data_IF_241765249152
#
_entry.id   IF_241765249152
#
_cell.length_a   1.000
_cell.length_b   1.000
_cell.length_c   1.000
_cell.angle_alpha   90.00
_cell.angle_beta   90.00
_cell.angle_gamma   90.00
#
_symmetry.space_group_name_H-M   'P 1'
#
loop_
_entity.id
_entity.type
_entity.pdbx_description
1 polymer ?
#
# COMPACT_ATOMS: atom_id res chain seq x y z
N UNK A 1 23.61 16.02 49.41
CA UNK A 1 22.66 15.36 48.49
C UNK A 1 22.86 13.91 47.84
N UNK A 2 22.59 12.77 48.09
CA UNK A 2 22.40 11.37 47.53
C UNK A 2 21.42 10.99 46.53
N UNK A 3 21.43 11.03 45.35
CA UNK A 3 20.72 10.33 44.56
C UNK A 3 20.70 8.66 44.26
N UNK A 4 19.41 8.47 44.38
CA UNK A 4 19.59 6.45 44.17
C UNK A 4 18.13 6.26 43.51
N UNK A 5 18.61 5.51 42.17
CA UNK A 5 17.67 4.87 41.26
C UNK A 5 17.05 2.81 41.78
N UNK A 6 15.88 3.09 42.08
CA UNK A 6 16.08 1.69 42.96
C UNK A 6 17.34 0.88 44.09
N UNK A 7 17.23 1.95 45.22
CA UNK A 7 18.34 1.73 46.01
C UNK A 7 19.62 1.73 45.49
N UNK A 8 19.90 2.15 44.75
CA UNK A 8 21.70 2.56 44.38
C UNK A 8 21.49 3.32 43.77
N UNK A 9 23.28 4.33 44.89
CA UNK A 9 23.48 5.68 44.45
C UNK A 9 23.65 5.52 43.43
N UNK A 10 23.34 7.10 42.16
CA UNK A 10 23.81 7.51 41.42
C UNK A 10 24.16 8.53 41.23
N UNK A 11 24.25 9.79 42.01
CA UNK A 11 24.85 10.83 42.23
C UNK A 11 25.06 11.56 43.62
N UNK A 12 25.93 12.39 43.97
CA UNK A 12 25.83 13.49 44.97
C UNK A 12 25.56 14.73 45.02
N UNK A 13 25.48 15.22 43.29
CA UNK A 13 25.74 16.92 43.46
C UNK A 13 24.17 17.32 43.88
N UNK A 14 23.92 18.58 43.70
CA UNK A 14 22.32 19.04 44.03
C UNK A 14 21.43 18.65 42.61
N UNK A 15 22.23 18.54 41.46
CA UNK A 15 21.33 18.30 40.37
C UNK A 15 21.72 17.18 39.94
N UNK A 16 21.05 16.26 39.45
CA UNK A 16 20.87 14.80 38.42
C UNK A 16 20.70 14.93 37.42
N UNK A 17 21.69 15.08 36.21
CA UNK A 17 20.88 14.80 34.85
C UNK A 17 20.67 13.03 34.52
N UNK A 18 19.56 12.58 33.91
CA UNK A 18 19.42 11.03 34.41
C UNK A 18 19.69 10.75 32.55
N UNK A 19 20.12 9.60 32.42
CA UNK A 19 20.49 9.00 31.18
C UNK A 19 19.31 7.90 30.87
N UNK A 20 19.39 7.06 29.87
CA UNK A 20 18.42 6.05 30.04
C UNK A 20 19.35 4.59 30.16
N UNK A 21 20.95 5.14 30.03
CA UNK A 21 21.59 3.91 31.02
C UNK A 21 21.75 3.85 32.89
N UNK A 22 21.08 4.98 33.16
CA UNK A 22 20.60 5.54 34.66
C UNK A 22 19.20 4.76 35.08
N UNK A 23 18.24 4.89 34.18
CA UNK A 23 17.24 4.93 35.04
C UNK A 23 16.35 4.00 33.80
N UNK A 24 15.55 3.10 34.00
CA UNK A 24 14.34 2.87 32.92
C UNK A 24 12.85 3.24 33.23
N UNK A 25 11.76 3.50 32.19
CA UNK A 25 10.37 3.66 32.49
C UNK A 25 10.22 2.85 34.40
N UNK A 26 9.14 3.64 34.70
CA UNK A 26 8.73 2.94 36.02
C UNK A 26 9.82 3.40 37.21
N UNK A 27 10.83 3.28 37.12
CA UNK A 27 11.91 3.24 38.05
C UNK A 27 11.46 4.39 38.97
N UNK A 28 11.92 4.51 40.25
CA UNK A 28 11.99 6.02 41.56
C UNK A 28 13.39 6.25 41.62
N UNK A 29 13.34 7.56 40.84
CA UNK A 29 14.56 8.66 41.38
C UNK A 29 14.10 9.07 43.06
N UNK A 30 15.35 9.16 43.58
CA UNK A 30 15.13 9.26 45.13
C UNK A 30 16.12 10.74 45.37
N UNK A 31 15.86 12.04 45.75
CA UNK A 31 16.81 12.42 46.17
C UNK A 31 16.55 12.58 48.30
N UNK A 32 17.87 12.58 48.51
CA UNK A 32 18.03 12.46 49.93
C UNK A 32 18.72 13.81 50.00
N UNK A 33 18.63 14.67 50.99
CA UNK A 33 19.25 15.94 51.96
C UNK A 33 19.72 15.31 52.96
N UNK A 34 20.94 15.98 53.32
CA UNK A 34 21.50 15.20 55.00
C UNK A 34 22.01 16.81 55.05
N UNK A 35 21.38 17.62 56.21
CA UNK A 35 22.51 18.49 56.82
C UNK A 35 23.10 18.00 57.83
N UNK A 36 24.58 18.44 58.54
CA UNK A 36 24.92 18.15 59.69
C UNK A 36 25.59 19.29 60.21
N UNK A 37 25.51 19.44 61.65
CA UNK A 37 25.80 20.68 62.63
C UNK A 37 27.47 20.28 62.49
N UNK A 38 27.98 21.25 63.30
CA UNK A 38 29.50 21.42 63.55
C UNK A 38 29.53 20.40 64.46
N UNK A 39 28.52 19.98 65.32
CA UNK A 39 28.82 18.73 66.34
C UNK A 39 28.74 17.31 65.66
N UNK A 40 28.26 16.72 64.37
CA UNK A 40 28.40 16.17 63.68
C UNK A 40 27.06 15.72 64.03
N UNK A 41 26.36 16.36 64.38
CA UNK A 41 24.71 15.61 64.91
C UNK A 41 24.06 16.00 62.81
N UNK A 42 22.87 15.22 62.63
CA UNK A 42 22.65 14.81 61.31
C UNK A 42 20.89 14.55 61.43
N UNK A 43 20.72 15.88 60.25
CA UNK A 43 19.08 14.96 59.92
C UNK A 43 19.02 15.15 58.61
N UNK A 44 18.27 14.36 58.06
CA UNK A 44 17.83 13.72 56.48
C UNK A 44 16.45 14.06 56.17
N UNK A 45 16.19 14.14 55.04
CA UNK A 45 14.49 14.32 54.73
C UNK A 45 14.78 13.76 53.15
N UNK A 46 14.33 13.49 52.37
CA UNK A 46 14.17 12.24 51.37
C UNK A 46 12.79 12.48 50.27
N UNK A 47 13.08 12.96 49.12
CA UNK A 47 11.95 12.73 48.04
C UNK A 47 12.16 12.09 46.70
N UNK A 48 10.75 11.47 46.15
CA UNK A 48 10.97 10.88 44.66
C UNK A 48 10.52 11.02 43.83
N UNK A 49 10.58 10.66 42.91
CA UNK A 49 9.71 10.95 41.57
C UNK A 49 9.84 9.29 40.74
N UNK A 50 9.19 8.84 39.79
CA UNK A 50 8.86 7.89 39.14
C UNK A 50 9.30 8.46 37.63
N UNK A 51 9.87 7.80 37.05
CA UNK A 51 11.21 7.44 35.66
C UNK A 51 9.49 7.14 34.53
N UNK A 52 8.66 8.43 33.82
CA UNK A 52 7.96 8.16 32.64
C UNK A 52 8.12 7.40 31.49
N UNK A 53 7.71 6.35 30.72
CA UNK A 53 8.04 6.05 29.21
C UNK A 53 7.74 7.11 28.13
N UNK A 54 9.07 7.03 27.21
CA UNK A 54 8.81 7.75 26.47
C UNK A 54 8.67 7.14 24.65
N UNK A 55 7.34 7.49 24.18
CA UNK A 55 6.47 6.26 22.81
C UNK A 55 8.12 6.92 21.98
N UNK A 56 7.90 5.41 21.31
CA UNK A 56 8.72 5.31 20.05
C UNK A 56 8.91 6.38 19.06
N UNK A 57 9.56 7.33 18.37
CA UNK A 57 9.99 7.70 17.40
C UNK A 57 10.33 7.06 15.79
N UNK A 58 9.58 7.75 14.78
CA UNK A 58 10.23 7.35 13.44
C UNK A 58 11.40 8.56 13.17
N UNK A 59 12.65 7.90 13.02
CA UNK A 59 13.45 8.26 12.04
C UNK A 59 13.17 8.10 10.55
N UNK A 60 12.53 7.35 9.82
CA UNK A 60 12.42 7.15 8.74
C UNK A 60 10.66 6.46 8.50
N UNK A 61 9.85 7.68 8.50
CA UNK A 61 8.36 7.44 7.98
C UNK A 61 8.06 6.05 7.07
N UNK A 62 6.54 5.55 7.43
CA UNK A 62 6.12 4.93 6.15
C UNK A 62 6.72 5.19 4.99
N UNK A 63 7.18 4.04 4.09
CA UNK A 63 7.28 4.61 2.25
C UNK A 63 6.70 3.04 1.95
N UNK A 64 6.05 3.37 0.98
CA UNK A 64 5.74 2.56 0.16
C UNK A 64 6.37 2.16 -1.82
N UNK A 65 6.87 1.08 -1.90
CA UNK A 65 7.44 0.63 -3.01
C UNK A 65 7.04 -0.44 -3.99
N UNK A 66 6.87 -0.26 -5.24
CA UNK A 66 6.97 1.05 -5.94
C UNK A 66 5.63 1.92 -5.57
N UNK A 67 5.93 3.45 -5.77
CA UNK A 67 5.08 4.18 -5.28
C UNK A 67 4.21 5.07 -6.37
N UNK A 68 4.54 4.72 -8.01
CA UNK A 68 4.07 4.81 -9.16
C UNK A 68 3.53 3.33 -10.07
N UNK A 69 2.36 3.71 -11.07
CA UNK A 69 2.67 2.15 -11.57
C UNK A 69 1.54 1.22 -10.87
N UNK A 70 0.99 1.09 -9.67
CA UNK A 70 0.71 0.25 -9.13
C UNK A 70 -0.68 0.00 -9.66
N UNK A 71 -0.63 -1.38 -10.38
CA UNK A 71 -1.85 -1.89 -10.68
C UNK A 71 -2.24 -3.47 -10.30
N UNK A 72 -3.35 -4.19 -11.15
CA UNK A 72 -3.62 -5.50 -10.42
C UNK A 72 -2.40 -6.04 -10.65
N UNK A 73 -1.94 -6.87 -9.18
CA UNK A 73 -0.83 -7.59 -9.20
C UNK A 73 0.38 -6.89 -8.76
N UNK A 74 0.62 -6.32 -8.88
CA UNK A 74 1.73 -5.05 -8.28
C UNK A 74 1.81 -5.71 -6.92
N UNK A 75 3.00 -6.62 -6.31
CA UNK A 75 3.11 -6.47 -4.56
C UNK A 75 3.89 -4.85 -4.12
N UNK A 76 3.44 -4.87 -3.32
CA UNK A 76 4.00 -3.48 -2.29
C UNK A 76 4.52 -3.93 -1.46
N UNK A 77 5.69 -3.45 -1.26
CA UNK A 77 6.68 -3.65 -0.44
C UNK A 77 6.45 -1.89 0.68
N UNK A 78 6.08 -1.84 2.02
CA UNK A 78 6.15 -1.11 3.11
C UNK A 78 7.60 -1.14 3.64
N UNK A 79 8.40 0.43 3.98
CA UNK A 79 9.57 -0.05 5.21
C UNK A 79 8.93 1.39 5.84
N UNK A 80 9.64 1.35 7.13
CA UNK A 80 9.53 2.36 8.09
C UNK A 80 10.71 1.82 9.02
N UNK A 81 11.20 2.86 9.89
CA UNK A 81 13.04 2.87 10.47
C UNK A 81 12.05 3.55 12.07
N UNK A 82 12.07 3.13 13.10
CA UNK A 82 11.63 3.82 14.41
C UNK A 82 12.71 3.31 15.49
N UNK A 83 13.31 4.18 16.50
CA UNK A 83 13.58 3.90 17.57
C UNK A 83 13.18 4.45 19.08
N UNK A 84 13.66 4.40 20.06
CA UNK A 84 13.08 4.50 21.41
C UNK A 84 14.26 5.00 22.21
N UNK A 85 14.15 5.98 22.77
CA UNK A 85 15.12 6.68 23.47
C UNK A 85 15.90 5.83 25.04
N UNK A 86 14.48 5.11 25.80
CA UNK A 86 14.51 4.71 26.85
C UNK A 86 15.18 2.76 26.52
N UNK A 87 14.93 2.29 25.47
CA UNK A 87 15.22 0.76 25.00
C UNK A 87 15.79 0.81 23.98
N UNK A 88 16.41 2.22 23.06
CA UNK A 88 17.01 1.90 21.65
C UNK A 88 16.44 1.55 20.54
N UNK A 89 15.31 0.56 20.52
CA UNK A 89 14.50 0.33 19.70
C UNK A 89 12.90 -0.24 19.90
N UNK A 90 12.31 0.10 18.76
CA UNK A 90 11.19 -0.56 18.46
C UNK A 90 10.61 -1.68 17.80
N UNK A 91 9.63 -1.83 18.13
CA UNK A 91 9.20 -3.07 16.90
C UNK A 91 7.88 -2.82 16.14
N UNK A 92 8.23 -3.01 14.89
CA UNK A 92 7.69 -2.60 13.82
C UNK A 92 6.36 -3.52 13.51
N UNK A 93 4.94 -3.23 13.38
CA UNK A 93 3.91 -3.90 12.83
C UNK A 93 2.74 -3.37 11.76
N UNK A 94 2.84 -3.98 10.55
CA UNK A 94 2.31 -3.61 9.35
C UNK A 94 1.16 -3.89 9.01
N UNK A 95 0.38 -2.96 8.43
CA UNK A 95 -1.23 -2.87 8.61
C UNK A 95 -1.55 -2.66 6.65
N UNK A 96 -1.92 -3.32 6.20
CA UNK A 96 -2.56 -2.85 4.50
C UNK A 96 -4.02 -2.78 4.81
N UNK A 97 -4.03 -1.10 4.26
CA UNK A 97 -5.92 -0.66 4.59
C UNK A 97 -5.87 -0.62 2.41
N UNK A 98 -7.48 -0.68 2.72
CA UNK A 98 -8.14 -0.14 1.82
C UNK A 98 -9.24 0.57 1.98
N UNK A 99 -8.94 2.15 2.17
CA UNK A 99 -9.98 3.01 3.16
C UNK A 99 -9.93 2.32 4.58
N UNK A 100 -11.37 2.11 5.29
CA UNK A 100 -11.08 0.99 6.63
C UNK A 100 -10.93 -0.15 6.36
N UNK A 101 -10.91 -0.86 5.57
CA UNK A 101 -11.06 -2.02 5.29
C UNK A 101 -9.45 -2.82 5.32
N UNK A 102 -8.95 -3.85 6.24
CA UNK A 102 -7.45 -4.48 6.08
C UNK A 102 -7.79 -5.27 5.00
N UNK A 103 -6.96 -5.78 4.02
CA UNK A 103 -6.51 -6.21 3.38
C UNK A 103 -5.15 -6.84 3.16
N UNK A 104 -4.30 -6.63 4.49
CA UNK A 104 -3.19 -7.38 4.65
C UNK A 104 -2.50 -7.21 5.71
N UNK A 105 -1.05 -8.16 6.28
CA UNK A 105 -0.14 -7.45 7.37
C UNK A 105 0.97 -8.07 6.68
N UNK A 106 1.47 -7.36 7.37
CA UNK A 106 3.20 -7.83 7.26
C UNK A 106 3.84 -6.26 6.18
N UNK A 107 4.84 -6.80 5.99
CA UNK A 107 5.72 -5.59 4.97
C UNK A 107 5.24 -5.61 3.96
N UNK A 108 4.83 -6.75 3.08
CA UNK A 108 4.50 -6.66 1.80
C UNK A 108 3.10 -7.30 1.80
N UNK A 109 1.99 -6.58 0.62
CA UNK A 109 0.80 -6.70 0.27
C UNK A 109 0.97 -6.89 -1.51
N UNK A 110 -0.04 -8.00 -2.41
CA UNK A 110 -0.41 -7.95 -3.19
C UNK A 110 -1.98 -7.13 -3.58
N UNK A 111 -1.79 -6.27 -4.70
CA UNK A 111 -2.89 -5.71 -4.94
C UNK A 111 -3.64 -6.48 -5.97
N UNK A 112 -4.73 -6.73 -6.05
CA UNK A 112 -5.95 -7.79 -6.55
C UNK A 112 -7.28 -7.24 -6.66
N UNK A 113 -8.06 -7.83 -7.82
CA UNK A 113 -9.19 -7.08 -7.93
C UNK A 113 -10.16 -7.77 -7.28
N UNK A 114 -9.76 -8.47 -6.26
CA UNK A 114 -10.48 -9.28 -4.91
C UNK A 114 -10.46 -8.14 -3.86
N UNK A 115 -9.52 -7.60 -3.84
CA UNK A 115 -8.97 -6.49 -2.40
C UNK A 115 -8.93 -5.10 -2.65
N UNK A 116 -9.22 -4.38 -4.02
CA UNK A 116 -9.27 -2.92 -4.59
C UNK A 116 -9.07 -2.93 -6.03
N UNK A 117 -10.12 -1.69 -5.78
CA UNK A 117 -10.74 -1.04 -7.28
C UNK A 117 -9.97 -0.10 -7.93
N UNK A 118 -9.53 0.41 -9.36
CA UNK A 118 -9.13 1.22 -10.05
C UNK A 118 -9.32 2.77 -9.20
N UNK A 119 -8.41 3.39 -9.00
CA UNK A 119 -8.79 4.61 -8.30
C UNK A 119 -9.02 4.56 -6.47
N UNK A 120 -8.81 3.70 -5.63
CA UNK A 120 -8.17 2.94 -4.78
C UNK A 120 -7.42 3.34 -3.90
N UNK A 121 -7.21 3.97 -2.86
CA UNK A 121 -5.73 4.53 -1.96
C UNK A 121 -5.57 3.36 -1.28
N UNK A 122 -4.59 2.38 -1.48
CA UNK A 122 -4.04 1.39 -1.09
C UNK A 122 -2.76 2.14 0.77
N UNK A 123 -3.06 1.72 1.39
CA UNK A 123 -2.14 2.40 2.49
C UNK A 123 -1.73 1.53 3.47
N UNK A 124 -0.70 1.75 3.45
CA UNK A 124 0.07 1.18 4.97
C UNK A 124 0.73 1.34 6.07
N UNK A 125 -0.06 1.37 6.62
CA UNK A 125 -0.24 1.89 8.30
C UNK A 125 0.95 1.02 9.47
N UNK A 126 1.93 1.85 9.90
CA UNK A 126 2.83 1.21 10.94
C UNK A 126 2.99 1.64 12.02
N UNK A 127 2.76 0.78 13.02
CA UNK A 127 2.86 0.74 14.55
C UNK A 127 4.37 0.35 14.80
N UNK A 128 4.84 1.32 15.89
CA UNK A 128 6.24 1.29 16.46
C UNK A 128 5.36 1.02 17.52
N UNK A 129 6.02 -0.10 18.26
CA UNK A 129 5.99 -0.19 20.24
C UNK A 129 6.85 -0.86 20.97
N UNK A 130 7.17 0.19 22.11
CA UNK A 130 8.02 -0.41 22.57
C UNK A 130 8.60 -1.12 24.18
N UNK A 131 9.34 -1.60 24.70
CA UNK A 131 9.21 -2.35 25.57
C UNK A 131 7.77 -2.12 26.64
N UNK A 132 8.09 -0.90 27.02
CA UNK A 132 6.76 -0.37 28.17
C UNK A 132 5.38 -0.25 27.44
N UNK A 133 4.90 -0.20 26.26
CA UNK A 133 3.45 -0.53 25.14
C UNK A 133 3.66 0.95 25.00
N UNK A 134 4.21 2.13 25.13
CA UNK A 134 4.42 3.11 24.31
C UNK A 134 4.29 2.96 22.88
N UNK A 135 3.46 3.81 22.02
CA UNK A 135 2.96 3.44 20.55
C UNK A 135 3.07 4.69 19.59
N UNK A 136 3.56 4.65 18.54
CA UNK A 136 3.51 5.77 17.41
C UNK A 136 3.05 5.14 16.51
N UNK A 137 2.13 5.80 15.43
CA UNK A 137 2.07 5.60 14.03
C UNK A 137 2.61 6.00 12.92
N UNK A 138 2.76 5.63 11.83
CA UNK A 138 3.49 6.34 10.46
C UNK A 138 2.26 5.64 9.41
N UNK A 139 2.45 6.44 8.51
CA UNK A 139 1.10 6.03 7.51
C UNK A 139 2.20 6.45 5.80
N UNK A 140 1.56 5.50 5.05
CA UNK A 140 2.17 6.08 3.52
C UNK A 140 0.69 5.02 2.79
N UNK A 141 0.34 5.97 1.50
CA UNK A 141 -0.73 5.07 0.52
C UNK A 141 -0.02 5.73 -0.58
N UNK A 142 -0.58 4.92 -1.80
CA UNK A 142 -0.52 5.01 -2.78
C UNK A 142 -1.53 4.24 -3.91
N UNK A 143 -1.85 4.90 -4.98
CA UNK A 143 -3.08 4.81 -5.53
C UNK A 143 -3.16 3.54 -6.72
N UNK A 144 -4.41 2.64 -6.98
CA UNK A 144 -4.07 1.82 -7.92
C UNK A 144 -4.62 2.38 -9.33
N UNK A 145 -3.82 1.64 -10.34
CA UNK A 145 -4.05 2.48 -11.80
C UNK A 145 -4.76 1.54 -12.32
N UNK A 146 -5.47 2.12 -13.77
CA UNK A 146 -5.96 1.49 -14.75
C UNK A 146 -5.47 0.07 -15.61
N UNK A 147 -5.52 -0.93 -15.76
CA UNK A 147 -5.00 -1.76 -16.78
C UNK A 147 -5.80 -1.86 -18.15
N UNK A 148 -5.75 -1.51 -18.75
CA UNK A 148 -6.16 -2.02 -20.21
C UNK A 148 -6.87 -3.23 -20.46
N UNK A 149 -7.98 -3.24 -20.82
CA UNK A 149 -8.57 -4.97 -21.36
C UNK A 149 -7.50 -5.55 -22.07
N UNK A 150 -7.42 -7.07 -22.29
CA UNK A 150 -6.40 -7.64 -23.04
C UNK A 150 -7.50 -7.93 -24.20
N UNK A 151 -6.92 -8.70 -25.63
CA UNK A 151 -7.83 -9.06 -26.38
C UNK A 151 -7.24 -10.27 -26.75
N UNK A 152 -7.97 -11.45 -26.05
CA UNK A 152 -6.97 -12.64 -26.39
C UNK A 152 -7.24 -13.67 -28.32
N UNK A 153 -8.30 -13.49 -28.81
CA UNK A 153 -8.82 -13.70 -30.11
C UNK A 153 -9.57 -13.19 -30.43
N UNK A 154 -9.50 -12.72 -32.09
CA UNK A 154 -10.52 -12.47 -32.88
C UNK A 154 -10.92 -13.32 -34.16
N UNK A 155 -12.07 -13.67 -34.40
CA UNK A 155 -12.34 -14.32 -35.63
C UNK A 155 -13.14 -14.17 -36.57
N UNK A 156 -13.85 -14.55 -37.51
CA UNK A 156 -14.97 -14.72 -38.57
C UNK A 156 -15.49 -15.96 -38.64
N UNK A 157 -16.97 -15.88 -39.10
CA UNK A 157 -17.06 -17.05 -39.63
C UNK A 157 -18.39 -16.68 -39.95
N UNK A 158 -18.64 -17.28 -41.52
CA UNK A 158 -17.83 -18.72 -41.65
C UNK A 158 -16.48 -17.62 -42.64
N UNK A 159 -15.29 -19.03 -42.30
CA UNK A 159 -13.94 -18.26 -42.69
C UNK A 159 -13.83 -18.58 -43.86
N UNK A 160 -14.31 -19.51 -44.78
CA UNK A 160 -14.08 -19.86 -45.84
C UNK A 160 -15.35 -20.29 -46.48
N UNK A 161 -15.60 -20.39 -48.01
CA UNK A 161 -17.32 -20.35 -48.78
C UNK A 161 -17.59 -19.10 -48.48
N UNK A 162 -16.93 -17.98 -48.76
CA UNK A 162 -18.03 -17.01 -48.55
C UNK A 162 -18.13 -16.32 -49.74
N UNK A 163 -19.78 -16.12 -49.95
CA UNK A 163 -19.99 -15.34 -51.66
C UNK A 163 -20.53 -13.82 -51.21
N UNK A 164 -20.82 -13.19 -52.10
CA UNK A 164 -21.47 -11.68 -51.98
C UNK A 164 -22.62 -11.80 -51.37
N UNK A 165 -23.32 -12.59 -50.84
CA UNK A 165 -24.34 -12.80 -50.28
C UNK A 165 -24.33 -13.16 -49.17
N UNK A 166 -23.19 -13.72 -48.42
CA UNK A 166 -22.76 -14.50 -47.09
C UNK A 166 -22.99 -13.36 -45.99
N UNK A 167 -23.76 -13.71 -44.80
CA UNK A 167 -23.87 -13.15 -43.36
C UNK A 167 -22.07 -13.77 -42.93
N UNK A 168 -21.19 -12.96 -42.47
CA UNK A 168 -20.41 -13.27 -41.84
C UNK A 168 -20.51 -12.50 -40.04
N UNK A 169 -20.23 -13.78 -39.07
CA UNK A 169 -19.99 -12.88 -37.49
C UNK A 169 -18.61 -12.70 -37.37
N UNK A 170 -18.38 -11.43 -36.88
CA UNK A 170 -17.12 -11.32 -36.13
C UNK A 170 -17.22 -11.45 -34.05
N UNK A 171 -16.37 -12.35 -33.80
CA UNK A 171 -16.15 -12.49 -32.20
C UNK A 171 -14.76 -12.38 -32.56
N UNK A 172 -14.84 -11.68 -30.61
CA UNK A 172 -14.01 -11.52 -29.75
C UNK A 172 -13.90 -11.97 -28.39
N UNK A 173 -12.31 -12.32 -28.17
CA UNK A 173 -12.34 -12.61 -26.27
C UNK A 173 -11.70 -11.62 -25.78
N UNK A 174 -12.16 -11.38 -24.87
CA UNK A 174 -11.39 -9.63 -24.08
C UNK A 174 -11.51 -9.81 -22.22
N UNK A 175 -10.58 -9.90 -21.85
CA UNK A 175 -10.59 -9.88 -20.36
C UNK A 175 -9.73 -8.79 -19.77
N UNK A 176 -10.14 -8.08 -18.58
CA UNK A 176 -9.21 -7.03 -17.72
C UNK A 176 -8.86 -7.74 -16.36
N UNK A 177 -7.70 -7.45 -16.15
CA UNK A 177 -6.85 -8.03 -14.81
C UNK A 177 -7.49 -7.17 -13.60
N UNK A 178 -7.93 -6.23 -13.74
CA UNK A 178 -8.95 -5.09 -13.06
C UNK A 178 -9.76 -5.89 -12.64
N UNK A 179 -10.54 -6.55 -13.28
CA UNK A 179 -11.84 -7.26 -12.84
C UNK A 179 -13.17 -6.70 -13.51
N UNK A 180 -12.82 -5.74 -14.05
CA UNK A 180 -14.00 -4.73 -14.75
C UNK A 180 -14.58 -5.33 -15.76
N UNK A 181 -15.70 -4.95 -16.61
CA UNK A 181 -16.53 -5.44 -17.17
C UNK A 181 -15.83 -4.76 -18.89
N UNK A 182 -15.43 -5.85 -19.32
CA UNK A 182 -15.02 -4.71 -20.80
C UNK A 182 -16.10 -4.78 -22.28
N UNK A 183 -16.34 -3.86 -22.51
CA UNK A 183 -17.25 -3.89 -23.63
C UNK A 183 -16.36 -3.77 -25.19
N UNK A 184 -16.80 -5.13 -25.79
CA UNK A 184 -16.49 -5.24 -27.00
C UNK A 184 -17.31 -4.35 -28.06
N UNK A 185 -16.30 -3.73 -29.01
CA UNK A 185 -17.20 -2.82 -30.53
C UNK A 185 -16.35 -3.89 -31.50
N UNK A 186 -16.98 -3.87 -32.97
CA UNK A 186 -16.54 -3.89 -33.91
C UNK A 186 -16.39 -3.20 -35.22
N UNK A 187 -15.33 -3.62 -36.31
CA UNK A 187 -15.98 -2.59 -37.45
C UNK A 187 -14.93 -3.02 -38.20
N UNK A 188 -16.32 -3.15 -39.50
CA UNK A 188 -16.23 -4.33 -41.24
C UNK A 188 -15.26 -2.89 -41.94
N UNK A 189 -14.34 -3.21 -42.63
CA UNK A 189 -13.69 -2.79 -43.56
C UNK A 189 -13.20 -3.12 -45.18
N UNK A 190 -13.79 -3.27 -46.02
CA UNK A 190 -13.29 -3.42 -46.92
C UNK A 190 -11.82 -2.88 -47.62
N UNK A 191 -11.03 -4.36 -47.04
CA UNK A 191 -9.52 -3.42 -46.80
C UNK A 191 -9.02 -2.99 -48.54
N UNK A 192 -9.47 -3.95 -49.64
CA UNK A 192 -9.68 -3.78 -51.84
C UNK A 192 -9.95 -2.29 -52.32
N UNK A 193 -11.01 -1.82 -51.32
CA UNK A 193 -11.56 -0.98 -51.97
C UNK A 193 -11.29 0.62 -51.10
N UNK A 194 -11.05 0.09 -49.44
CA UNK A 194 -10.64 1.10 -48.61
C UNK A 194 -11.80 1.67 -48.30
N UNK A 195 -13.22 0.74 -47.88
CA UNK A 195 -14.79 1.34 -47.67
C UNK A 195 -15.13 0.81 -46.00
N UNK A 196 -15.79 1.27 -45.33
CA UNK A 196 -16.35 1.12 -44.63
C UNK A 196 -17.64 0.22 -44.62
N UNK A 197 -17.87 -0.87 -44.19
CA UNK A 197 -19.07 -1.58 -44.50
C UNK A 197 -20.22 -1.95 -42.90
N UNK A 198 -19.44 -1.82 -41.46
CA UNK A 198 -20.17 -1.45 -40.50
C UNK A 198 -19.73 -1.29 -39.46
N UNK A 199 -20.56 -1.71 -38.33
CA UNK A 199 -19.68 -1.67 -37.06
C UNK A 199 -21.10 -2.88 -35.58
N UNK A 200 -21.31 -3.65 -36.56
CA UNK A 200 -22.43 -4.45 -35.82
C UNK A 200 -20.98 -5.65 -35.71
N UNK A 201 -21.34 -6.65 -34.57
CA UNK A 201 -20.88 -7.70 -34.79
C UNK A 201 -21.52 -8.92 -36.20
N UNK A 202 -21.81 -8.54 -37.05
CA UNK A 202 -22.99 -9.24 -37.88
C UNK A 202 -22.79 -8.64 -39.11
N UNK A 203 -22.37 -8.80 -40.11
CA UNK A 203 -22.25 -7.78 -41.45
C UNK A 203 -22.70 -8.77 -42.27
N UNK A 204 -24.00 -8.78 -43.29
CA UNK A 204 -24.11 -8.85 -44.82
C UNK A 204 -23.73 -8.47 -45.63
N UNK A 205 -23.00 -9.21 -46.26
CA UNK A 205 -22.23 -8.91 -47.44
C UNK A 205 -23.52 -8.70 -49.25
N UNK A 206 -22.71 -7.87 -49.61
CA UNK A 206 -23.87 -8.08 -50.51
C UNK A 206 -22.93 -7.48 -52.21
N UNK A 207 -23.26 -7.68 -53.58
CA UNK A 207 -22.57 -7.31 -54.65
C UNK A 207 -22.34 -5.51 -54.78
N UNK A 208 -23.01 -5.14 -53.93
CA UNK A 208 -22.84 -3.53 -53.60
C UNK A 208 -21.81 -3.03 -52.82
N UNK A 209 -21.39 -3.77 -51.72
CA UNK A 209 -20.38 -3.29 -51.39
C UNK A 209 -19.34 -4.32 -50.66
N UNK A 210 -19.27 -5.62 -51.74
CA UNK A 210 -18.12 -6.40 -51.86
C UNK A 210 -18.49 -7.07 -53.46
N UNK A 211 -16.96 -6.97 -54.02
CA UNK A 211 -16.77 -7.79 -55.50
C UNK A 211 -16.11 -9.00 -54.95
N UNK A 212 -16.38 -10.04 -55.94
CA UNK A 212 -15.04 -11.14 -55.79
C UNK A 212 -13.89 -10.79 -55.79
N UNK A 213 -12.68 -11.64 -54.47
CA UNK A 213 -11.59 -11.33 -54.46
C UNK A 213 -10.93 -10.09 -53.28
N UNK A 214 -12.77 -9.09 -52.73
CA UNK A 214 -12.36 -8.04 -52.09
C UNK A 214 -11.70 -9.09 -50.72
N UNK A 215 -11.00 -8.38 -49.92
CA UNK A 215 -10.75 -9.01 -48.36
C UNK A 215 -11.24 -7.77 -47.43
N UNK A 216 -12.16 -8.83 -46.82
CA UNK A 216 -12.70 -7.90 -45.81
C UNK A 216 -12.57 -8.30 -44.36
N UNK A 217 -12.65 -7.57 -43.33
CA UNK A 217 -11.48 -7.13 -42.50
C UNK A 217 -12.60 -6.75 -41.30
N UNK A 218 -12.40 -7.93 -39.69
CA UNK A 218 -13.03 -7.54 -38.98
C UNK A 218 -12.50 -7.10 -38.42
N UNK A 219 -12.19 -5.97 -37.19
CA UNK A 219 -11.22 -5.00 -36.20
C UNK A 219 -12.37 -5.47 -34.86
N UNK A 220 -11.68 -5.58 -34.10
CA UNK A 220 -12.29 -5.77 -32.64
C UNK A 220 -11.43 -5.10 -31.69
N UNK A 221 -12.34 -4.18 -31.00
CA UNK A 221 -11.81 -3.23 -29.73
C UNK A 221 -12.48 -3.37 -28.56
N UNK A 222 -11.73 -3.75 -27.87
CA UNK A 222 -11.94 -4.29 -26.42
C UNK A 222 -11.58 -2.75 -25.49
N UNK A 223 -12.82 -2.24 -24.62
CA UNK A 223 -12.74 -0.85 -23.54
C UNK A 223 -12.93 -1.53 -22.22
N UNK A 224 -12.11 -0.66 -21.42
CA UNK A 224 -12.63 -0.97 -19.60
C UNK A 224 -13.52 0.25 -19.78
N UNK A 225 -14.11 1.04 -18.71
CA UNK A 225 -15.00 2.20 -18.19
C UNK A 225 -13.40 3.38 -17.83
N UNK A 226 -12.59 2.75 -17.80
CA UNK A 226 -11.76 4.37 -17.38
C UNK A 226 -10.84 4.62 -18.45
#
# INVERSE_FOLDING_TARGET
>A
YEWTVSGNVVGSAMQLDLTPSMVSPSDTVTCTATATDSSGGTASDSTGVTVENTDPVFTADASITPDTGVITGTVLNCAAVATDIDDGSATLNYVWLNGTNVIGSGQTATVSASNSDVGDSITCEVTATDSDGGTTVSTAAVSVENTAPSLSSAAITPNSGVTTSTVLNCSGQSTDNDGEAVTTTYTWTNQTQATSLGNSATLVLTPSTVAPADVVLCTVTATDPH
#
